data_IF_600928253421
#
_entry.id   IF_600928253421
#
_cell.length_a   1.000
_cell.length_b   1.000
_cell.length_c   1.000
_cell.angle_alpha   90.00
_cell.angle_beta   90.00
_cell.angle_gamma   90.00
#
_symmetry.space_group_name_H-M   'P 1'
#
loop_
_entity.id
_entity.type
_entity.pdbx_description
1 polymer ?
#
# COMPACT_ATOMS: atom_id res chain seq x y z
N UNK A 1 -27.57 5.01 18.39
CA UNK A 1 -27.01 3.71 17.85
C UNK A 1 -25.60 3.09 18.48
N UNK A 2 -25.42 2.26 19.11
CA UNK A 2 -24.20 1.42 20.03
C UNK A 2 -23.25 1.00 18.83
N UNK A 3 -22.28 1.97 18.54
CA UNK A 3 -21.26 1.35 17.81
C UNK A 3 -20.35 0.21 18.75
N UNK A 4 -20.24 -0.88 18.21
CA UNK A 4 -19.83 -2.18 18.92
C UNK A 4 -18.18 -1.34 18.70
N UNK A 5 -17.30 -2.17 19.48
CA UNK A 5 -16.27 -2.06 20.29
C UNK A 5 -15.38 -2.33 18.88
N UNK A 6 -15.79 -3.70 17.91
CA UNK A 6 -15.21 -3.77 16.80
C UNK A 6 -15.50 -2.87 15.59
N UNK A 7 -16.34 -2.06 15.65
CA UNK A 7 -16.70 -1.13 14.67
C UNK A 7 -15.73 0.12 14.97
N UNK A 8 -15.85 0.79 15.87
CA UNK A 8 -14.82 1.58 16.34
C UNK A 8 -13.54 1.33 16.15
N UNK A 9 -13.12 0.26 16.07
CA UNK A 9 -11.84 -0.52 15.47
C UNK A 9 -11.57 -0.13 14.28
N UNK A 10 -12.14 -0.67 13.36
CA UNK A 10 -12.32 -0.57 12.35
C UNK A 10 -12.40 0.69 11.77
N UNK A 11 -13.27 1.54 12.20
CA UNK A 11 -13.22 2.87 11.46
C UNK A 11 -11.98 3.73 12.20
N UNK A 12 -11.66 3.38 13.05
CA UNK A 12 -10.20 4.06 13.68
C UNK A 12 -8.83 3.66 12.69
N UNK A 13 -9.19 2.39 12.00
CA UNK A 13 -7.72 1.84 11.19
C UNK A 13 -8.38 2.39 10.14
N UNK A 14 -9.33 2.69 9.36
CA UNK A 14 -9.72 3.16 8.00
C UNK A 14 -9.46 4.43 7.99
N UNK A 15 -9.75 5.28 9.00
CA UNK A 15 -9.24 6.68 8.90
C UNK A 15 -8.12 6.94 9.19
N UNK A 16 -6.59 5.98 9.57
CA UNK A 16 -5.46 6.53 9.93
C UNK A 16 -5.55 6.18 8.05
N UNK A 17 -5.47 4.82 7.61
CA UNK A 17 -5.30 4.44 5.90
C UNK A 17 -5.73 5.21 5.26
N UNK A 18 -7.32 6.53 5.31
CA UNK A 18 -7.58 7.14 4.31
C UNK A 18 -6.46 8.85 4.17
N UNK A 19 -6.13 8.89 5.72
CA UNK A 19 -5.36 10.18 6.04
C UNK A 19 -3.87 9.93 5.75
N UNK A 20 -3.18 8.41 5.84
CA UNK A 20 -1.78 8.60 5.57
C UNK A 20 -1.60 8.88 3.75
N UNK A 21 -0.29 9.43 3.54
CA UNK A 21 0.31 9.35 2.12
C UNK A 21 1.29 8.11 1.84
N UNK A 22 1.89 7.57 2.85
CA UNK A 22 2.64 7.04 2.84
C UNK A 22 1.86 5.72 2.43
N UNK A 23 2.59 4.50 2.39
CA UNK A 23 2.17 3.12 1.91
C UNK A 23 2.95 2.32 3.67
N UNK A 24 1.79 2.09 4.57
CA UNK A 24 2.59 1.55 6.05
C UNK A 24 2.41 0.03 5.91
N UNK A 25 3.34 -0.42 6.01
CA UNK A 25 2.63 -1.53 6.74
C UNK A 25 2.34 -1.80 8.00
N UNK A 26 1.48 -3.18 8.55
CA UNK A 26 0.45 -3.48 9.51
C UNK A 26 1.20 -3.04 10.89
N UNK A 27 2.65 -3.28 10.91
CA UNK A 27 3.06 -2.64 12.44
C UNK A 27 3.24 -1.12 12.62
N UNK A 28 3.26 -0.46 11.36
CA UNK A 28 3.11 1.05 11.49
C UNK A 28 1.61 1.47 11.77
N UNK A 29 1.16 1.10 11.11
CA UNK A 29 -0.26 1.01 11.51
C UNK A 29 -0.92 0.54 13.11
N UNK A 30 -0.43 -0.18 13.47
CA UNK A 30 -0.85 -0.68 14.57
C UNK A 30 -0.01 0.46 15.58
N UNK A 31 1.35 0.75 15.62
CA UNK A 31 1.81 1.73 16.40
C UNK A 31 1.47 3.02 16.02
N UNK A 32 0.26 3.64 14.90
CA UNK A 32 -0.56 4.41 15.18
C UNK A 32 -2.02 4.43 15.84
N UNK A 33 -2.53 3.38 15.81
CA UNK A 33 -3.64 2.89 16.38
C UNK A 33 -3.60 2.78 17.84
N UNK A 34 -2.79 2.17 18.22
CA UNK A 34 -2.22 2.31 19.46
C UNK A 34 -2.02 3.83 20.50
N UNK A 35 -1.88 4.56 19.64
CA UNK A 35 -2.12 6.09 20.47
C UNK A 35 -3.73 6.69 21.04
N UNK A 36 -4.43 5.62 20.58
CA UNK A 36 -6.02 5.92 20.15
C UNK A 36 -6.72 5.02 21.36
N UNK A 37 -5.89 3.93 20.37
CA UNK A 37 -6.85 2.28 21.50
C UNK A 37 -5.28 1.77 22.26
N UNK A 38 -5.20 1.71 23.09
CA UNK A 38 -3.89 1.46 23.71
C UNK A 38 -3.76 0.02 24.55
N UNK A 39 -5.22 -0.30 24.14
CA UNK A 39 -5.23 -1.93 24.47
C UNK A 39 -5.47 -3.01 23.27
N UNK A 40 -5.31 -2.32 21.85
CA UNK A 40 -5.33 -2.63 20.88
C UNK A 40 -4.28 -4.09 20.34
N UNK A 41 -4.46 -4.90 19.52
CA UNK A 41 -3.43 -6.15 19.83
C UNK A 41 -2.79 -6.30 18.24
N UNK A 42 -1.58 -6.23 17.76
CA UNK A 42 -1.53 -6.26 16.62
C UNK A 42 -2.28 -7.15 15.87
N UNK A 43 -2.51 -8.71 16.11
CA UNK A 43 -3.36 -9.62 15.22
C UNK A 43 -5.00 -9.01 15.00
N UNK A 44 -5.57 -8.13 15.84
CA UNK A 44 -6.62 -7.23 15.91
C UNK A 44 -6.46 -6.55 14.84
N UNK A 45 -5.16 -5.53 14.52
CA UNK A 45 -4.95 -5.11 13.69
C UNK A 45 -4.40 -5.57 11.99
N UNK A 46 -3.96 -6.55 11.88
CA UNK A 46 -3.80 -7.26 10.71
C UNK A 46 -5.59 -7.75 10.23
N UNK A 47 -6.30 -8.47 11.18
CA UNK A 47 -7.43 -8.84 10.92
C UNK A 47 -8.50 -7.88 9.96
N UNK A 48 -8.19 -6.86 10.84
CA UNK A 48 -8.82 -4.97 9.95
C UNK A 48 -8.17 -5.48 9.05
N UNK A 49 -7.32 -5.00 8.87
CA UNK A 49 -6.61 -4.61 7.29
C UNK A 49 -6.59 -5.74 6.02
N UNK A 50 -7.12 -6.73 6.90
CA UNK A 50 -7.40 -8.38 5.55
C UNK A 50 -8.68 -7.78 5.29
N UNK A 51 -9.41 -7.25 6.22
CA UNK A 51 -11.24 -7.36 5.98
C UNK A 51 -11.41 -6.24 4.85
N UNK A 52 -10.30 -4.60 5.55
CA UNK A 52 -10.86 -4.05 4.22
C UNK A 52 -10.24 -4.31 3.23
N UNK A 53 -9.00 -5.03 2.47
CA UNK A 53 -8.37 -5.21 1.12
C UNK A 53 -9.60 -5.90 0.77
N UNK A 54 -10.48 -7.38 1.50
CA UNK A 54 -11.05 -8.17 1.01
C UNK A 54 -12.39 -7.21 0.76
N UNK A 55 -12.51 -5.95 1.05
CA UNK A 55 -13.72 -5.47 0.88
C UNK A 55 -13.39 -4.19 -0.21
N UNK A 56 -12.82 -4.41 -0.66
CA UNK A 56 -11.92 -2.85 -1.30
C UNK A 56 -11.56 -1.97 -1.10
N UNK A 57 -11.46 -1.88 -0.02
CA UNK A 57 -11.75 -0.17 0.94
C UNK A 57 -10.11 0.16 0.85
N UNK A 58 -9.08 -0.36 1.20
CA UNK A 58 -7.86 -0.80 0.85
C UNK A 58 -7.01 -1.52 -0.30
N UNK A 59 -6.21 -1.67 -0.26
CA UNK A 59 -5.47 -1.91 -1.30
C UNK A 59 -4.13 -2.44 -0.81
N UNK A 60 -4.02 -4.11 -0.63
CA UNK A 60 -2.57 -3.95 -0.59
C UNK A 60 -1.25 -4.38 -1.10
N UNK A 61 -0.60 -4.55 -1.18
CA UNK A 61 1.10 -4.05 -2.23
C UNK A 61 1.42 -5.04 -2.39
N UNK A 62 1.45 -5.44 -3.69
CA UNK A 62 2.38 -7.06 -3.40
C UNK A 62 3.83 -7.00 -3.99
N UNK A 63 4.43 -6.52 -2.77
CA UNK A 63 5.68 -5.71 -2.83
C UNK A 63 7.06 -7.07 -2.65
N UNK A 64 7.94 -6.91 -2.83
CA UNK A 64 8.76 -7.91 -2.92
C UNK A 64 10.44 -7.74 -1.86
N UNK A 65 9.75 -6.66 -0.71
CA UNK A 65 10.60 -6.12 0.13
C UNK A 65 10.55 -6.77 1.35
N UNK A 66 9.86 -8.25 1.46
CA UNK A 66 9.80 -8.88 2.94
C UNK A 66 8.13 -8.64 3.79
N UNK A 67 8.29 -7.05 3.79
CA UNK A 67 6.95 -6.30 4.84
C UNK A 67 6.16 -6.22 3.79
N UNK A 68 4.90 -6.71 4.11
CA UNK A 68 3.46 -6.37 3.21
C UNK A 68 3.15 -4.61 3.88
N UNK A 69 2.98 -3.83 2.58
CA UNK A 69 2.40 -2.90 2.45
C UNK A 69 0.94 -2.07 2.43
N UNK A 70 0.08 -1.36 2.62
CA UNK A 70 -1.21 -1.14 2.66
C UNK A 70 -1.43 -0.04 2.12
N UNK A 71 -2.54 0.18 0.71
CA UNK A 71 -2.68 1.53 0.29
C UNK A 71 -3.90 2.22 0.64
N UNK A 72 -4.33 3.10 0.92
CA UNK A 72 -5.77 3.67 1.18
C UNK A 72 -6.32 4.45 -0.20
N UNK A 73 -5.30 4.53 -1.21
CA UNK A 73 -6.04 4.95 -2.27
C UNK A 73 -6.30 3.93 -3.26
N UNK A 74 -7.58 3.22 -3.37
CA UNK A 74 -7.85 2.34 -4.40
C UNK A 74 -7.96 2.71 -6.02
N UNK A 75 -7.80 3.79 -6.06
CA UNK A 75 -7.72 4.38 -7.60
C UNK A 75 -6.55 3.70 -8.01
N UNK A 76 -6.39 3.22 -9.60
CA UNK A 76 -5.52 2.95 -10.30
C UNK A 76 -4.40 3.66 -10.29
N UNK A 77 -2.93 3.30 -10.17
CA UNK A 77 -2.08 3.43 -10.38
C UNK A 77 -0.39 3.41 -9.66
N UNK A 78 0.27 3.65 -10.83
CA UNK A 78 1.79 2.62 -10.04
C UNK A 78 2.04 3.38 -9.60
N UNK A 79 3.45 2.06 -8.78
CA UNK A 79 3.96 2.09 -7.46
C UNK A 79 5.83 2.48 -7.83
N UNK A 80 6.79 2.78 -7.48
CA UNK A 80 8.11 2.76 -7.60
C UNK A 80 8.33 2.36 -5.89
N UNK A 81 9.49 1.23 -5.95
CA UNK A 81 10.29 0.94 -4.48
C UNK A 81 11.34 0.75 -4.74
N UNK A 82 12.16 2.28 -3.51
CA UNK A 82 13.74 2.07 -3.41
C UNK A 82 14.60 0.49 -3.38
N UNK A 83 15.27 0.44 -3.79
CA UNK A 83 15.79 -1.06 -3.70
C UNK A 83 16.68 -0.43 -2.40
N UNK A 84 17.15 0.14 -1.70
CA UNK A 84 18.24 0.47 -0.55
C UNK A 84 17.19 0.66 0.39
N UNK A 85 16.11 1.48 0.52
CA UNK A 85 15.47 2.18 1.68
C UNK A 85 14.06 1.41 1.97
N UNK A 86 13.41 0.69 1.06
CA UNK A 86 12.42 0.37 0.96
C UNK A 86 11.32 0.90 0.41
N UNK A 87 11.69 2.35 0.54
CA UNK A 87 10.21 3.54 1.15
C UNK A 87 9.37 3.57 -0.84
N UNK A 88 7.98 3.57 -0.57
CA UNK A 88 7.21 3.30 -1.67
C UNK A 88 7.01 4.73 -2.54
N UNK A 89 6.79 4.63 -3.38
CA UNK A 89 6.12 6.07 -4.16
C UNK A 89 5.25 6.06 -5.11
N UNK A 90 4.43 6.70 -4.98
CA UNK A 90 3.31 6.74 -6.03
C UNK A 90 3.52 7.35 -7.34
N UNK A 91 3.64 6.83 -8.83
CA UNK A 91 3.73 7.65 -9.86
C UNK A 91 2.52 8.27 -9.95
N UNK A 92 2.66 9.74 -10.25
CA UNK A 92 1.54 10.63 -10.29
C UNK A 92 1.26 10.45 -11.80
N UNK A 93 0.62 9.32 -12.48
CA UNK A 93 0.56 9.61 -13.83
C UNK A 93 -0.33 8.36 -14.11
N UNK A 94 -1.72 8.87 -15.20
CA UNK A 94 -2.61 7.50 -15.81
C UNK A 94 -2.05 6.35 -16.03
N UNK A 95 -2.36 5.15 -15.19
CA UNK A 95 -1.91 3.81 -16.17
C UNK A 95 -2.21 3.75 -17.44
N UNK A 96 -1.61 2.95 -18.06
CA UNK A 96 -1.58 2.64 -19.14
C UNK A 96 -2.27 1.50 -19.71
N UNK A 97 -3.63 1.85 -20.03
CA UNK A 97 -4.66 0.95 -20.00
C UNK A 97 -4.33 -0.18 -21.78
N UNK A 98 -3.32 0.50 -22.09
CA UNK A 98 -3.16 -0.44 -23.47
C UNK A 98 -2.36 -1.77 -22.95
N UNK A 99 -1.86 -1.61 -21.94
CA UNK A 99 -0.98 -2.63 -21.57
C UNK A 99 -2.19 -3.72 -21.47
N UNK A 100 -3.42 -3.63 -20.88
CA UNK A 100 -4.71 -4.66 -20.93
C UNK A 100 -4.85 -5.23 -22.25
N UNK A 101 -5.36 -4.32 -23.05
CA UNK A 101 -5.39 -4.69 -24.74
C UNK A 101 -4.43 -5.47 -24.80
N UNK A 102 -3.32 -5.64 -24.73
CA UNK A 102 -2.12 -6.02 -25.13
C UNK A 102 -1.78 -7.39 -24.77
N UNK A 103 -2.02 -7.40 -23.40
CA UNK A 103 -2.18 -8.72 -22.75
C UNK A 103 -3.04 -9.91 -23.15
N UNK A 104 -4.77 -9.04 -23.79
CA UNK A 104 -5.60 -9.52 -23.88
C UNK A 104 -5.39 -10.29 -25.12
N UNK A 105 -4.64 -9.79 -26.08
CA UNK A 105 -4.33 -10.22 -27.38
C UNK A 105 -3.47 -11.81 -27.52
N UNK A 106 -2.68 -11.88 -26.24
CA UNK A 106 -2.30 -13.15 -26.42
C UNK A 106 -2.60 -13.83 -25.35
N UNK A 107 -3.72 -13.88 -24.93
CA UNK A 107 -4.18 -14.96 -23.58
C UNK A 107 -5.36 -15.09 -24.52
N UNK A 108 -5.97 -16.55 -24.26
CA UNK A 108 -7.68 -16.55 -24.81
C UNK A 108 -8.37 -16.42 -23.76
N UNK A 109 -8.38 -16.08 -22.71
CA UNK A 109 -9.25 -15.69 -21.44
C UNK A 109 -9.35 -13.94 -21.58
N UNK A 110 -9.52 -13.54 -20.39
CA UNK A 110 -10.05 -11.97 -20.40
C UNK A 110 -9.04 -11.43 -19.76
N UNK A 111 -8.93 -10.58 -19.75
CA UNK A 111 -7.98 -9.50 -18.96
C UNK A 111 -8.74 -8.53 -18.37
N UNK A 112 -8.70 -8.03 -17.05
CA UNK A 112 -9.92 -7.46 -16.54
C UNK A 112 -8.69 -5.96 -16.07
N UNK A 113 -7.50 -6.16 -15.56
CA UNK A 113 -6.87 -5.17 -14.67
C UNK A 113 -5.18 -5.46 -15.05
N UNK A 114 -4.10 -4.45 -14.37
CA UNK A 114 -2.84 -4.73 -14.17
C UNK A 114 -2.32 -4.20 -12.85
N UNK A 115 -1.45 -4.48 -12.60
CA UNK A 115 -0.71 -3.85 -11.84
C UNK A 115 1.06 -3.37 -12.00
N UNK A 116 1.78 -2.53 -11.69
CA UNK A 116 3.06 -2.67 -12.11
C UNK A 116 3.74 -1.58 -10.65
N UNK A 117 4.92 -2.16 -10.31
CA UNK A 117 6.02 -1.85 -9.45
C UNK A 117 7.03 -1.88 -10.20
N UNK A 118 7.56 -0.60 -9.82
CA UNK A 118 9.43 -0.33 -10.51
C UNK A 118 9.82 -0.48 -9.15
N UNK A 119 11.00 -1.24 -9.73
CA UNK A 119 12.37 -1.19 -8.74
C UNK A 119 13.01 -0.10 -8.81
N UNK A 120 14.03 0.76 -8.24
CA UNK A 120 14.55 1.58 -8.48
C UNK A 120 15.31 2.19 -7.34
N UNK A 121 16.10 3.38 -7.64
CA UNK A 121 16.45 4.43 -6.40
C UNK A 121 15.45 5.39 -6.05
N UNK A 122 15.43 5.47 -4.53
CA UNK A 122 14.49 7.34 -4.60
C UNK A 122 15.79 8.51 -4.78
N UNK A 123 15.45 9.62 -4.86
CA UNK A 123 16.15 10.43 -5.13
C UNK A 123 17.58 10.74 -4.06
N UNK A 124 16.70 10.75 -2.74
CA UNK A 124 17.75 10.45 -1.29
C UNK A 124 19.12 9.30 -1.70
N UNK A 125 18.60 8.01 -2.06
CA UNK A 125 19.59 6.75 -2.11
C UNK A 125 20.46 7.46 -3.48
N UNK A 126 19.51 7.73 -4.21
CA UNK A 126 20.55 7.79 -5.53
C UNK A 126 21.46 8.80 -5.58
N UNK A 127 21.44 10.03 -4.51
CA UNK A 127 22.28 11.01 -4.20
C UNK A 127 23.37 10.41 -3.72
N UNK A 128 23.18 9.81 -2.48
CA UNK A 128 24.28 8.81 -2.21
C UNK A 128 24.91 8.11 -2.30
N UNK A 129 25.01 7.29 -3.40
CA UNK A 129 25.61 6.31 -4.19
C UNK A 129 25.73 7.04 -5.50
N UNK A 130 25.66 8.33 -6.04
CA UNK A 130 26.29 8.59 -6.35
C UNK A 130 27.04 10.03 -6.44
N UNK A 131 27.36 10.86 -5.38
CA UNK A 131 28.14 11.30 -4.80
C UNK A 131 29.05 11.02 -3.95
N UNK A 132 29.37 10.00 -4.47
CA UNK A 132 30.87 9.10 -3.44
C UNK A 132 31.63 10.30 -3.19
N UNK A 133 32.09 11.02 -4.50
CA UNK A 133 33.30 11.59 -5.12
C UNK A 133 33.36 12.93 -4.27
N UNK A 134 32.39 13.12 -3.33
CA UNK A 134 32.34 14.74 -2.74
C UNK A 134 33.19 14.71 -1.59
#
# INVERSE_FOLDING_TARGET
>A
MNTSKRSKQRDIILEIMKNTKSHPTADAVYNAVREIIPNISLGTVYRNLSKLVEENVIVKLGISTGAEHFDGNTYPHYHIVCAECDSIYDIDAAPFTELNTWAAKLFRGEVYKHSVTFLGLCEACKNKKYNILN
#
